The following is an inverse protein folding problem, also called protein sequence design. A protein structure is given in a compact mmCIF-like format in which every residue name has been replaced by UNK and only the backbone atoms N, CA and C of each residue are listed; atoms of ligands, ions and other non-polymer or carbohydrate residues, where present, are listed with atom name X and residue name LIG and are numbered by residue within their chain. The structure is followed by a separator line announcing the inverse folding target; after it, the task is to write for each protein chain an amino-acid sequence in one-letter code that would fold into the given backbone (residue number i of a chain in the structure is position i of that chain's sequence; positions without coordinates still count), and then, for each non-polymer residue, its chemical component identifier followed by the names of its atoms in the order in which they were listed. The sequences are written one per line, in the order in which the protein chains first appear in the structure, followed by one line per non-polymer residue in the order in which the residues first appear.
data_IF_148452358767
#
_entry.id   IF_148452358767
#
_cell.length_a   1.000
_cell.length_b   1.000
_cell.length_c   1.000
_cell.angle_alpha   90.00
_cell.angle_beta   90.00
_cell.angle_gamma   90.00
#
_symmetry.space_group_name_H-M   'P 1'
#
loop_
_entity.id
_entity.type
_entity.pdbx_description
1 polymer ?
#
# COMPACT_ATOMS: atom_id res chain seq x y z
N UNK A 1 -2.81 -8.29 -6.55
CA UNK A 1 -1.61 -8.85 -5.95
C UNK A 1 -0.27 -7.76 -6.35
N UNK A 2 0.64 -7.39 -5.37
CA UNK A 2 1.97 -7.07 -5.40
C UNK A 2 2.88 -8.22 -6.18
N UNK A 3 2.67 -9.45 -5.96
CA UNK A 3 3.55 -10.39 -6.82
C UNK A 3 2.30 -11.74 -7.60
N UNK A 4 2.75 -11.49 -9.11
CA UNK A 4 1.83 -12.92 -9.82
C UNK A 4 2.96 -13.52 -9.69
N UNK A 5 2.50 -15.18 -9.22
CA UNK A 5 3.15 -16.28 -9.54
C UNK A 5 2.25 -17.27 -10.82
N UNK A 6 3.02 -17.77 -11.49
CA UNK A 6 2.43 -18.50 -12.66
C UNK A 6 3.29 -20.03 -12.25
N UNK A 7 2.50 -21.16 -12.34
CA UNK A 7 2.75 -22.20 -12.16
C UNK A 7 3.47 -23.08 -13.81
N UNK A 8 4.21 -22.87 -13.76
CA UNK A 8 5.07 -23.54 -15.63
C UNK A 8 4.47 -24.89 -15.58
N UNK A 9 4.54 -26.03 -14.68
CA UNK A 9 3.88 -27.15 -14.67
C UNK A 9 2.73 -27.67 -13.82
N UNK A 10 2.28 -28.65 -13.18
CA UNK A 10 1.39 -29.20 -12.38
C UNK A 10 2.20 -29.00 -11.03
N UNK A 11 1.39 -28.29 -10.11
CA UNK A 11 1.94 -27.75 -8.73
C UNK A 11 0.68 -28.03 -7.66
N UNK A 12 1.23 -28.65 -7.13
CA UNK A 12 0.54 -28.86 -5.87
C UNK A 12 0.89 -27.73 -4.65
N UNK A 13 -0.19 -26.84 -3.99
CA UNK A 13 0.37 -25.57 -3.41
C UNK A 13 -0.46 -26.08 -1.79
N UNK A 14 -0.28 -25.30 -0.79
CA UNK A 14 -0.95 -25.33 0.09
C UNK A 14 -1.20 -23.87 0.65
N UNK A 15 -2.82 -23.47 0.65
CA UNK A 15 -3.19 -22.23 0.94
C UNK A 15 -3.64 -22.49 2.89
N UNK A 16 -2.62 -21.27 3.29
CA UNK A 16 -2.87 -20.82 4.41
C UNK A 16 -3.35 -19.37 5.03
N UNK A 17 -4.57 -19.66 5.06
CA UNK A 17 -5.36 -18.59 5.29
C UNK A 17 -4.85 -17.76 6.38
N UNK A 18 -4.90 -16.14 6.19
CA UNK A 18 -4.18 -15.22 6.92
C UNK A 18 -4.15 -15.46 8.39
N UNK A 19 -5.39 -15.92 9.00
CA UNK A 19 -5.81 -16.35 10.14
C UNK A 19 -5.11 -16.92 10.63
N UNK A 20 -4.95 -17.95 10.27
CA UNK A 20 -3.96 -18.78 10.57
C UNK A 20 -2.57 -18.74 10.30
N UNK A 21 -1.85 -17.71 9.92
CA UNK A 21 -0.49 -17.40 9.63
C UNK A 21 -0.49 -16.41 10.72
N UNK A 22 -1.30 -15.67 11.04
CA UNK A 22 -0.96 -14.64 12.01
C UNK A 22 -1.22 -15.68 13.68
N UNK A 23 -1.58 -16.30 13.90
CA UNK A 23 -1.99 -17.69 14.77
C UNK A 23 -0.50 -18.05 15.33
N UNK A 24 -0.48 -18.53 13.76
CA UNK A 24 1.32 -18.96 14.23
C UNK A 24 2.49 -17.97 14.21
N UNK A 25 2.54 -17.09 14.33
CA UNK A 25 3.46 -15.91 14.36
C UNK A 25 3.39 -15.24 15.67
N UNK A 26 2.39 -15.33 16.08
CA UNK A 26 2.28 -15.48 17.63
C UNK A 26 2.46 -16.53 18.60
N UNK A 27 2.24 -17.67 18.38
CA UNK A 27 2.67 -18.83 19.10
C UNK A 27 4.24 -19.67 18.84
N UNK A 28 4.56 -18.94 17.73
CA UNK A 28 6.21 -19.34 17.26
C UNK A 28 6.76 -17.99 16.90
N UNK A 29 7.14 -17.78 18.65
CA UNK A 29 8.43 -16.14 18.13
C UNK A 29 9.05 -15.84 17.03
N UNK A 30 10.26 -17.16 17.33
CA UNK A 30 11.41 -17.37 16.00
C UNK A 30 10.87 -17.86 14.42
N UNK A 31 10.08 -18.14 14.40
CA UNK A 31 9.16 -17.92 12.98
C UNK A 31 8.39 -17.14 12.63
N UNK A 32 8.01 -16.15 13.70
CA UNK A 32 7.13 -15.11 13.54
C UNK A 32 7.98 -13.75 13.27
N UNK A 33 9.15 -13.77 13.82
CA UNK A 33 10.62 -12.83 13.04
C UNK A 33 11.01 -13.29 11.90
N UNK A 34 11.01 -14.22 11.58
CA UNK A 34 11.60 -14.36 10.29
C UNK A 34 10.75 -14.39 9.28
N UNK A 35 9.42 -14.91 9.58
CA UNK A 35 8.30 -14.69 8.23
C UNK A 35 7.93 -12.89 8.00
N UNK A 36 8.11 -11.89 9.25
CA UNK A 36 7.46 -11.03 9.35
C UNK A 36 9.03 -10.15 9.03
N UNK A 37 10.47 -10.28 8.68
CA UNK A 37 11.47 -9.72 8.40
C UNK A 37 11.27 -10.26 6.35
N UNK A 38 11.27 -11.03 6.47
CA UNK A 38 11.08 -11.60 5.36
C UNK A 38 9.79 -11.00 4.65
N UNK A 39 9.11 -10.76 4.81
CA UNK A 39 7.38 -9.48 4.32
C UNK A 39 7.97 -8.13 4.12
N UNK A 40 8.85 -7.21 5.06
CA UNK A 40 9.48 -6.12 5.44
C UNK A 40 10.55 -5.64 4.50
N UNK A 41 11.69 -6.87 4.39
CA UNK A 41 12.22 -7.05 3.28
C UNK A 41 11.49 -7.15 1.37
N UNK A 42 11.02 -7.67 1.48
CA UNK A 42 9.98 -8.09 -0.01
C UNK A 42 9.40 -6.82 0.09
N UNK A 43 9.01 -5.90 0.85
CA UNK A 43 8.11 -4.88 0.54
C UNK A 43 8.78 -3.66 0.10
N UNK A 44 10.17 -3.69 0.89
CA UNK A 44 11.44 -2.33 0.30
C UNK A 44 11.56 -2.84 -0.84
N UNK A 45 11.83 -4.09 -0.73
CA UNK A 45 12.14 -4.29 -2.61
C UNK A 45 11.57 -4.17 -3.85
N UNK A 46 10.40 -4.76 -3.13
CA UNK A 46 9.02 -4.20 -4.36
C UNK A 46 8.73 -2.83 -4.66
N UNK A 47 9.12 -1.65 -3.72
CA UNK A 47 8.78 0.05 -3.17
C UNK A 47 10.19 -0.07 -4.08
N UNK A 48 11.55 -0.68 -4.29
CA UNK A 48 12.46 -0.17 -4.67
C UNK A 48 12.75 -0.45 -6.31
N UNK A 49 12.18 -1.77 -6.65
CA UNK A 49 12.00 -2.40 -7.88
C UNK A 49 10.87 -1.39 -8.81
N UNK A 50 9.84 -0.48 -8.17
CA UNK A 50 9.16 -0.15 -8.87
C UNK A 50 8.27 -1.14 -10.06
N UNK A 51 8.80 -2.49 -10.08
CA UNK A 51 7.86 -3.31 -10.86
C UNK A 51 6.75 -4.12 -10.21
N UNK A 52 6.14 -3.28 -9.75
CA UNK A 52 4.60 -4.07 -8.83
C UNK A 52 3.70 -2.71 -8.28
N UNK A 53 2.69 -3.53 -8.39
CA UNK A 53 1.08 -2.43 -8.37
C UNK A 53 0.44 -2.07 -9.33
N UNK A 54 -0.22 -0.69 -9.07
CA UNK A 54 -1.07 -0.37 -10.23
C UNK A 54 0.09 1.20 -11.29
N UNK A 55 -0.28 0.90 -12.51
CA UNK A 55 0.37 1.73 -13.85
C UNK A 55 -0.53 3.00 -13.75
N UNK A 56 -0.13 4.00 -13.25
CA UNK A 56 -0.28 5.52 -13.89
C UNK A 56 0.07 6.04 -15.08
N UNK A 57 -0.68 6.57 -16.09
CA UNK A 57 -0.22 6.66 -17.45
C UNK A 57 -0.45 7.79 -17.56
N UNK A 58 0.16 9.02 -17.85
CA UNK A 58 -0.25 10.17 -18.45
C UNK A 58 0.89 10.91 -18.86
N UNK A 59 0.68 12.46 -19.37
CA UNK A 59 1.78 13.22 -19.79
C UNK A 59 2.34 14.09 -18.45
N UNK A 60 3.76 14.28 -18.85
CA UNK A 60 4.62 14.69 -17.91
C UNK A 60 4.64 15.78 -17.41
N UNK A 61 4.69 16.16 -15.98
CA UNK A 61 4.27 17.75 -15.74
C UNK A 61 2.75 17.64 -15.09
N UNK A 62 1.65 16.30 -15.45
CA UNK A 62 0.47 16.83 -15.34
C UNK A 62 0.12 16.71 -13.87
N UNK A 63 -0.65 18.08 -13.38
CA UNK A 63 -0.96 17.95 -11.76
C UNK A 63 -1.55 16.65 -11.24
N UNK A 64 -2.68 15.88 -11.80
CA UNK A 64 -3.48 14.53 -11.33
C UNK A 64 -2.56 13.30 -11.08
N UNK A 65 -1.64 13.27 -12.54
CA UNK A 65 -0.42 12.49 -12.51
C UNK A 65 0.88 12.16 -11.04
N UNK A 66 1.14 13.63 -10.56
CA UNK A 66 1.22 13.79 -9.37
C UNK A 66 0.49 13.52 -8.70
N UNK A 67 -1.13 13.56 -8.38
CA UNK A 67 -1.40 13.96 -7.22
C UNK A 67 -1.93 12.63 -6.55
N UNK A 68 -1.56 11.16 -7.66
CA UNK A 68 -1.79 9.92 -7.98
C UNK A 68 -0.85 9.42 -7.40
N UNK A 69 0.37 9.75 -7.73
CA UNK A 69 1.58 9.10 -7.21
C UNK A 69 1.85 9.57 -6.03
N UNK A 70 1.77 10.74 -5.82
CA UNK A 70 2.17 11.57 -4.47
C UNK A 70 1.30 10.69 -3.13
N UNK A 71 -0.05 10.01 -3.50
CA UNK A 71 -1.32 9.43 -3.06
C UNK A 71 -0.69 7.80 -2.51
N UNK A 72 -0.14 7.35 -3.59
CA UNK A 72 0.62 5.70 -3.87
C UNK A 72 1.86 5.91 -2.85
N UNK A 73 2.85 6.78 -2.97
CA UNK A 73 4.24 6.99 -2.43
C UNK A 73 3.87 7.18 -0.94
N UNK A 74 2.92 8.11 -0.37
CA UNK A 74 2.66 8.40 0.94
C UNK A 74 2.00 7.27 1.62
N UNK A 75 1.43 6.33 0.94
CA UNK A 75 0.40 5.19 1.39
C UNK A 75 1.29 4.12 1.15
N UNK A 76 2.94 4.20 1.13
CA UNK A 76 3.88 3.08 0.51
C UNK A 76 3.55 1.69 -0.54
N UNK A 77 2.88 1.85 -1.20
CA UNK A 77 2.21 1.46 -2.28
C UNK A 77 3.00 1.66 -3.11
N UNK A 78 4.09 0.01 -3.99
CA UNK A 78 4.59 0.37 -4.77
C UNK A 78 3.57 0.86 -6.27
N UNK A 79 3.98 1.25 -7.16
CA UNK A 79 3.55 1.47 -8.54
C UNK A 79 4.39 1.94 -9.57
N UNK A 80 4.25 2.16 -10.98
CA UNK A 80 4.81 2.45 -11.78
C UNK A 80 4.17 3.58 -12.92
N UNK A 81 4.88 4.47 -13.18
CA UNK A 81 4.38 5.96 -13.91
C UNK A 81 5.35 5.47 -15.55
N UNK A 82 4.50 5.55 -16.28
CA UNK A 82 4.79 5.49 -17.77
C UNK A 82 4.10 6.83 -18.36
N UNK A 83 4.93 7.83 -18.77
CA UNK A 83 4.93 9.21 -19.85
C UNK A 83 4.22 8.52 -21.18
N UNK A 84 2.68 9.30 -21.14
CA UNK A 84 1.76 9.03 -22.23
C UNK A 84 2.63 9.11 -23.84
N UNK A 85 3.59 10.26 -23.78
CA UNK A 85 4.39 11.11 -25.10
C UNK A 85 5.14 9.96 -25.53
N UNK A 86 6.09 9.41 -24.57
CA UNK A 86 7.37 8.91 -24.72
C UNK A 86 7.60 7.38 -24.53
N UNK A 87 6.46 6.96 -23.71
CA UNK A 87 6.80 5.31 -23.26
C UNK A 87 5.59 4.54 -24.47
N UNK A 88 6.67 3.47 -24.85
CA UNK A 88 6.02 2.50 -25.72
C UNK A 88 4.88 1.91 -25.21
N UNK A 89 4.91 1.80 -23.81
CA UNK A 89 4.15 0.67 -23.07
C UNK A 89 3.07 1.54 -22.87
N UNK A 90 3.02 3.21 -22.53
CA UNK A 90 1.86 3.80 -22.27
C UNK A 90 1.50 3.69 -23.55
N UNK A 91 2.01 3.93 -24.84
CA UNK A 91 0.94 3.91 -25.61
C UNK A 91 0.22 2.40 -26.21
N UNK A 92 0.75 1.68 -25.92
CA UNK A 92 0.21 0.22 -26.51
C UNK A 92 -1.03 0.52 -25.42
N UNK A 93 -0.59 0.93 -24.51
CA UNK A 93 -2.16 0.51 -23.25
C UNK A 93 -3.16 1.50 -23.87
N UNK A 94 -2.97 2.54 -24.04
CA UNK A 94 -4.20 3.39 -24.55
C UNK A 94 -4.47 3.18 -26.06
N UNK A 95 -3.68 3.12 -26.72
CA UNK A 95 -4.66 2.27 -27.80
C UNK A 95 -5.58 0.80 -27.57
N UNK A 96 -5.03 -0.42 -26.81
CA UNK A 96 -5.71 -1.01 -26.87
C UNK A 96 -6.63 -1.01 -26.05
N UNK A 97 -7.30 -0.15 -24.77
CA UNK A 97 -7.87 0.44 -23.89
C UNK A 97 -8.96 1.77 -24.75
N UNK A 98 -8.41 1.68 -26.09
CA UNK A 98 -9.15 3.07 -26.66
C UNK A 98 -9.69 4.44 -25.55
N UNK A 99 -8.50 4.54 -25.32
CA UNK A 99 -8.24 5.81 -24.56
C UNK A 99 -8.25 7.16 -25.24
N UNK A 100 -9.41 7.93 -24.89
CA UNK A 100 -9.92 9.15 -25.59
C UNK A 100 -8.18 10.41 -24.12
N UNK A 101 -7.09 11.15 -24.85
CA UNK A 101 -5.77 11.59 -24.35
C UNK A 101 -6.70 12.56 -23.28
N UNK A 102 -8.06 13.61 -23.58
CA UNK A 102 -8.78 14.17 -22.53
C UNK A 102 -8.93 13.09 -21.28
N UNK A 103 -8.99 11.96 -20.78
CA UNK A 103 -9.57 11.36 -19.80
C UNK A 103 -8.06 10.80 -19.15
N UNK A 104 -6.71 11.36 -19.61
CA UNK A 104 -5.44 11.14 -19.00
C UNK A 104 -5.54 11.83 -17.51
N UNK A 105 -4.67 11.36 -16.22
CA UNK A 105 -4.07 10.26 -16.72
C UNK A 105 -5.07 8.84 -16.10
N UNK A 106 -4.53 7.83 -17.00
CA UNK A 106 -5.51 6.54 -16.50
C UNK A 106 -4.44 6.20 -15.36
N UNK A 107 -5.10 4.75 -14.75
CA UNK A 107 -4.75 3.74 -13.83
C UNK A 107 -4.95 2.65 -14.10
N UNK A 108 -4.18 1.55 -14.38
CA UNK A 108 -4.43 0.01 -14.28
C UNK A 108 -4.04 -0.35 -13.06
N UNK A 109 -5.07 -1.17 -12.25
CA UNK A 109 -4.61 -1.33 -11.05
C UNK A 109 -4.18 -3.16 -11.68
N UNK A 110 -4.01 -3.57 -10.32
CA UNK A 110 -3.59 -4.77 -10.64
C UNK A 110 -4.33 -5.87 -10.74
N UNK A 111 -5.48 -5.55 -10.66
CA UNK A 111 -6.71 -6.03 -11.24
C UNK A 111 -7.63 -6.72 -12.20
N UNK A 112 -6.60 -5.87 -13.55
CA UNK A 112 -6.93 -5.41 -15.00
C UNK A 112 -7.99 -3.80 -14.75
N UNK A 113 -8.43 -3.82 -13.70
CA UNK A 113 -9.54 -2.51 -14.00
C UNK A 113 -8.84 -1.63 -14.08
N UNK A 114 -9.00 -0.64 -15.33
CA UNK A 114 -8.45 0.57 -16.17
C UNK A 114 -10.12 1.48 -15.18
N UNK A 115 -9.03 2.81 -14.74
CA UNK A 115 -9.27 3.87 -14.14
C UNK A 115 -9.57 5.20 -14.81
N UNK A 116 -10.06 5.95 -14.98
CA UNK A 116 -9.32 7.45 -15.89
C UNK A 116 -10.05 8.69 -14.47
N UNK A 117 -8.71 8.82 -14.23
CA UNK A 117 -8.31 10.05 -13.98
C UNK A 117 -9.15 10.08 -12.24
N UNK A 118 -8.63 8.48 -11.84
CA UNK A 118 -9.77 8.66 -10.56
C UNK A 118 -9.20 9.53 -8.82
N UNK A 119 -9.88 9.65 -8.41
CA UNK A 119 -9.67 10.16 -6.85
C UNK A 119 -9.13 9.30 -6.04
N UNK A 120 -8.66 9.64 -4.70
CA UNK A 120 -7.62 9.01 -4.10
C UNK A 120 -7.97 7.87 -3.46
N UNK A 121 -9.40 8.30 -3.05
CA UNK A 121 -10.76 7.19 -2.07
C UNK A 121 -10.47 5.81 -3.10
N UNK A 122 -11.37 5.99 -4.63
CA UNK A 122 -11.71 5.24 -5.70
C UNK A 122 -10.15 4.19 -5.85
N UNK A 123 -8.88 4.86 -6.31
CA UNK A 123 -7.81 4.16 -6.15
C UNK A 123 -7.33 3.43 -5.10
N UNK A 124 -7.70 4.09 -3.25
CA UNK A 124 -7.17 2.95 -2.16
C UNK A 124 -8.29 2.38 -2.24
N UNK A 125 -9.37 1.63 -3.66
CA UNK A 125 -10.26 0.67 -3.08
C UNK A 125 -9.40 -0.20 -4.55
N UNK A 126 -9.45 0.15 -5.16
CA UNK A 126 -8.74 -0.08 -6.12
C UNK A 126 -7.58 -1.50 -6.01
N UNK A 127 -6.80 -0.64 -5.08
CA UNK A 127 -5.59 -1.33 -4.93
C UNK A 127 -5.24 -2.27 -3.52
N UNK A 128 -6.87 -2.00 -3.15
CA UNK A 128 -6.97 -3.12 -1.60
C UNK A 128 -6.61 -2.91 -0.67
N UNK A 129 -6.38 -1.32 -0.69
CA UNK A 129 -5.83 -0.53 0.72
C UNK A 129 -6.89 -0.06 1.47
N UNK A 130 -8.50 0.30 0.94
CA UNK A 130 -9.42 0.52 1.65
C UNK A 130 -10.37 -0.34 1.19
N UNK A 131 -10.76 -1.23 2.19
CA UNK A 131 -11.68 -2.75 2.69
C UNK A 131 -12.95 -2.22 2.70
N UNK A 132 -14.25 -2.62 2.47
CA UNK A 132 -15.29 -2.65 3.63
C UNK A 132 -14.90 -2.34 4.44
N UNK A 133 -15.53 -1.71 6.31
CA UNK A 133 -15.64 -2.15 6.91
C UNK A 133 -16.78 -2.78 7.52
N UNK A 134 -16.54 -3.95 8.08
CA UNK A 134 -17.83 -5.08 8.30
C UNK A 134 -18.88 -4.37 9.11
N UNK A 135 -20.34 -3.71 8.99
CA UNK A 135 -20.97 -3.47 9.81
C UNK A 135 -21.33 -4.14 11.13
N UNK A 136 -21.21 -5.91 10.70
CA UNK A 136 -21.81 -6.59 11.79
C UNK A 136 -20.35 -6.65 12.68
N UNK A 137 -19.26 -6.24 13.12
CA UNK A 137 -18.07 -6.62 13.59
C UNK A 137 -18.13 -5.73 14.62
N UNK A 138 -18.71 -5.92 15.76
CA UNK A 138 -18.05 -5.30 16.91
C UNK A 138 -16.33 -5.15 16.87
N UNK A 139 -16.06 -3.77 17.23
CA UNK A 139 -14.78 -3.80 17.90
C UNK A 139 -14.63 -3.35 19.05
N UNK A 140 -13.69 -3.73 20.43
CA UNK A 140 -13.43 -3.07 21.60
C UNK A 140 -12.83 -1.94 21.32
N UNK A 141 -12.19 -1.59 20.45
CA UNK A 141 -11.50 -0.28 20.25
C UNK A 141 -11.69 0.62 19.42
N UNK A 142 -11.94 2.03 18.75
CA UNK A 142 -11.98 2.40 17.74
C UNK A 142 -10.78 3.94 17.99
N UNK A 143 -10.10 4.04 17.08
CA UNK A 143 -8.49 4.95 17.01
C UNK A 143 -9.02 5.78 16.15
N UNK A 144 -8.92 6.98 16.64
CA UNK A 144 -9.26 8.30 15.28
C UNK A 144 -8.15 8.58 15.11
N UNK A 145 -7.34 8.81 13.71
CA UNK A 145 -5.76 9.43 13.93
C UNK A 145 -5.00 8.14 13.42
N UNK A 146 -3.95 7.97 12.51
CA UNK A 146 -3.02 7.20 12.25
C UNK A 146 -1.56 8.06 11.87
N UNK A 147 -1.96 8.55 13.09
CA UNK A 147 -0.34 9.61 13.37
C UNK A 147 -0.01 8.54 14.55
N UNK A 148 1.47 9.08 14.98
CA UNK A 148 2.37 8.72 16.10
C UNK A 148 1.58 8.21 17.63
N UNK A 149 0.56 9.00 18.19
CA UNK A 149 -0.30 8.96 18.69
C UNK A 149 -1.12 7.82 19.14
N UNK A 150 -1.93 7.52 17.55
CA UNK A 150 -3.13 6.66 17.34
C UNK A 150 -2.17 4.97 16.80
N UNK A 151 -1.43 5.30 16.47
CA UNK A 151 -0.38 3.94 16.31
C UNK A 151 0.05 3.30 17.44
N UNK A 152 0.51 4.16 18.28
CA UNK A 152 1.02 3.46 19.61
C UNK A 152 -0.22 3.15 20.57
N UNK A 153 -1.50 3.76 20.19
CA UNK A 153 -2.78 3.33 20.87
C UNK A 153 -2.92 2.14 20.14
N UNK A 154 -3.02 1.57 19.01
CA UNK A 154 -3.52 0.77 18.37
C UNK A 154 -2.03 -0.87 18.81
N UNK A 155 -1.28 -0.44 18.67
CA UNK A 155 0.01 -1.18 19.07
C UNK A 155 -0.09 -1.85 20.76
N UNK A 156 -0.74 -1.01 21.69
CA UNK A 156 -0.80 -1.19 23.11
C UNK A 156 -1.86 -2.30 23.28
N UNK A 157 -3.26 -1.73 21.88
CA UNK A 157 -4.65 -2.28 22.11
C UNK A 157 -4.51 -3.71 21.63
N UNK A 158 -3.82 -3.88 20.70
CA UNK A 158 -3.58 -4.90 19.78
C UNK A 158 -2.85 -6.38 21.18
N UNK A 159 -1.57 -5.55 21.55
CA UNK A 159 -0.82 -6.41 22.26
C UNK A 159 -1.41 -6.97 23.55
N UNK A 160 -2.80 -6.55 23.98
CA UNK A 160 -3.52 -6.86 25.19
C UNK A 160 -4.77 -7.53 24.53
N UNK A 161 -4.49 -7.91 23.12
CA UNK A 161 -5.41 -8.98 22.30
C UNK A 161 -7.08 -8.40 22.27
N UNK A 162 -6.88 -6.37 22.30
CA UNK A 162 -8.46 -6.23 21.96
C UNK A 162 -8.47 -5.78 20.60
N UNK A 163 -9.42 -6.34 19.83
CA UNK A 163 -9.93 -6.14 18.39
C UNK A 163 -10.39 -4.76 18.10
N UNK A 164 -9.37 -3.79 17.29
CA UNK A 164 -9.04 -2.43 17.53
C UNK A 164 -9.24 -2.31 15.96
N UNK A 165 -10.15 -1.03 15.64
CA UNK A 165 -9.95 -0.28 14.09
C UNK A 165 -9.10 1.00 14.31
N UNK A 166 -8.39 1.56 13.32
CA UNK A 166 -7.44 2.73 13.36
C UNK A 166 -8.31 3.31 12.08
N UNK A 167 -8.65 4.63 12.68
CA UNK A 167 -9.49 5.35 11.21
C UNK A 167 -8.32 6.30 10.69
N UNK A 168 -8.47 6.92 9.69
CA UNK A 168 -7.71 8.15 8.94
C UNK A 168 -8.36 8.73 7.95
N UNK A 169 -8.36 10.20 7.54
CA UNK A 169 -8.35 10.36 6.34
C UNK A 169 -7.40 10.61 5.33
N UNK A 170 -6.16 9.98 5.65
CA UNK A 170 -5.04 10.71 4.83
C UNK A 170 -4.43 9.43 4.78
N UNK A 171 -3.24 9.69 5.70
CA UNK A 171 -2.37 8.25 4.97
C UNK A 171 -1.66 7.88 6.79
N UNK A 172 -1.04 6.60 7.29
CA UNK A 172 -0.19 6.07 8.16
C UNK A 172 0.89 7.38 8.79
N UNK A 173 1.45 7.18 10.12
CA UNK A 173 2.69 8.38 10.53
C UNK A 173 2.11 9.68 10.67
N UNK A 174 0.70 10.33 10.28
CA UNK A 174 0.45 11.40 10.50
C UNK A 174 1.64 12.39 9.95
N UNK A 175 1.58 14.00 10.44
CA UNK A 175 2.89 14.89 10.11
C UNK A 175 3.93 13.93 10.32
N UNK A 176 4.74 13.04 11.00
CA UNK A 176 6.05 12.63 11.21
C UNK A 176 5.98 11.97 9.82
N UNK A 177 4.97 11.41 9.30
CA UNK A 177 5.34 10.42 7.92
C UNK A 177 5.87 11.73 7.03
N UNK A 178 5.69 13.29 7.08
CA UNK A 178 6.28 14.09 6.18
C UNK A 178 7.02 14.09 6.29
N UNK A 179 7.51 14.07 7.40
CA UNK A 179 9.16 14.90 7.65
C UNK A 179 10.16 14.12 7.47
N UNK A 180 11.59 14.66 6.80
CA UNK A 180 12.50 13.78 6.17
C UNK A 180 13.66 13.38 7.24
N UNK A 181 13.43 14.27 8.62
CA UNK A 181 14.65 13.56 9.47
C UNK A 181 13.87 14.18 10.59
N UNK A 182 13.62 13.16 11.66
CA UNK A 182 13.04 13.32 12.73
C UNK A 182 14.08 13.22 14.20
N UNK A 183 14.99 14.20 14.53
CA UNK A 183 16.48 14.35 15.24
C UNK A 183 15.74 14.25 16.78
N UNK A 184 14.51 13.99 17.51
CA UNK A 184 13.84 13.85 18.90
C UNK A 184 13.18 12.91 18.84
N UNK A 185 13.66 12.12 18.03
CA UNK A 185 12.34 10.58 18.33
C UNK A 185 13.11 10.10 19.47
N UNK A 186 12.46 9.91 20.63
CA UNK A 186 13.20 9.34 21.83
C UNK A 186 13.24 7.50 21.67
N UNK A 187 14.67 7.24 21.77
CA UNK A 187 15.09 5.88 21.61
C UNK A 187 15.80 5.81 20.35
N UNK A 188 16.18 6.57 19.58
CA UNK A 188 16.76 6.91 18.07
C UNK A 188 17.76 7.62 17.98
N UNK A 189 18.87 8.21 18.72
CA UNK A 189 20.10 8.62 19.07
C UNK A 189 20.65 9.63 17.49
N UNK A 190 20.42 8.34 15.97
CA UNK A 190 20.96 8.89 14.85
C UNK A 190 19.72 9.65 14.09
N UNK A 191 18.46 10.08 14.98
CA UNK A 191 17.27 10.29 14.31
C UNK A 191 17.21 9.16 13.38
N UNK A 192 14.87 9.32 12.89
CA UNK A 192 14.68 8.45 11.92
C UNK A 192 14.09 9.15 11.00
N UNK A 193 13.61 8.58 9.75
CA UNK A 193 13.06 9.25 8.60
C UNK A 193 11.52 8.83 9.25
N UNK A 194 10.19 9.91 8.79
CA UNK A 194 9.14 9.95 8.72
C UNK A 194 8.69 8.91 7.50
N UNK A 195 9.34 8.52 6.91
CA UNK A 195 8.32 6.74 5.65
C UNK A 195 9.80 5.21 5.93
N UNK A 196 10.55 5.65 7.28
CA UNK A 196 11.45 4.65 7.62
C UNK A 196 10.62 3.03 7.70
#
# INVERSE_FOLDING_TARGET
SLVNAEAVEPVEAIVIPSQRLRDLMVQEANLGERVMRALILRRVGLLESGASGPVVIGPPGNGDVLRLQGFLRRSGLPHRALDSDTDPCAKTLIERFHVDPHHLPIVLCPNGKLMHNPGENELARCVGLLRPIDADKLYDVAIVGAGPAGLAAAVYAASEGLSTIVLDCRAFGGQAGASARIENYLGFPTGITGMA
#
